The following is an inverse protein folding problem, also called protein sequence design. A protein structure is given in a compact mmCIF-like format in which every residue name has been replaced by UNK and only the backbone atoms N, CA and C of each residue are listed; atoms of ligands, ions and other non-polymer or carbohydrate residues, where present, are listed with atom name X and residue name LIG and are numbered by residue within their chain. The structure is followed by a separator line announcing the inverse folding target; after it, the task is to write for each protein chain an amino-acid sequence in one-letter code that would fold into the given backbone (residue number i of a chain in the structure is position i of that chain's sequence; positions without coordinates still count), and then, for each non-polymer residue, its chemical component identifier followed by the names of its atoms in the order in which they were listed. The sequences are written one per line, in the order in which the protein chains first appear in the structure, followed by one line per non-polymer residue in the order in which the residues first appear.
data_IF_092698896110
#
_entry.id   IF_092698896110
#
_cell.length_a   1.000
_cell.length_b   1.000
_cell.length_c   1.000
_cell.angle_alpha   90.00
_cell.angle_beta   90.00
_cell.angle_gamma   90.00
#
_symmetry.space_group_name_H-M   'P 1'
#
loop_
_entity.id
_entity.type
_entity.pdbx_description
1 polymer ?
#
# COMPACT_ATOMS: atom_id res chain seq x y z
N UNK A 1 -0.32 -12.29 -12.50
CA UNK A 1 0.24 -11.73 -12.47
C UNK A 1 -0.38 -10.58 -12.17
N UNK A 2 -1.08 -10.34 -11.00
CA UNK A 2 -2.12 -9.20 -11.07
C UNK A 2 -0.93 -7.45 -10.87
N UNK A 3 -1.13 -7.01 -11.80
CA UNK A 3 -0.60 -5.77 -11.96
C UNK A 3 -1.95 -5.29 -11.26
N UNK A 4 -1.09 -4.08 -9.68
CA UNK A 4 -2.09 -2.95 -9.32
C UNK A 4 -1.70 -1.86 -9.89
N UNK A 5 -2.83 -0.90 -10.45
CA UNK A 5 -2.32 0.38 -10.85
C UNK A 5 -1.79 0.90 -9.58
N UNK A 6 -0.27 1.19 -9.30
CA UNK A 6 -0.33 1.57 -8.36
C UNK A 6 0.08 3.06 -8.86
N UNK A 7 -0.16 4.07 -9.79
CA UNK A 7 -0.39 5.17 -10.05
C UNK A 7 -1.76 5.82 -10.26
N UNK A 8 -2.46 5.18 -10.17
CA UNK A 8 -3.87 5.65 -10.06
C UNK A 8 -4.36 6.50 -9.01
N UNK A 9 -5.04 7.60 -9.11
CA UNK A 9 -5.41 8.11 -7.80
C UNK A 9 -6.40 7.53 -6.57
N UNK A 10 -6.25 7.14 -5.47
CA UNK A 10 -6.52 6.58 -4.72
C UNK A 10 -6.56 7.30 -3.51
N UNK A 11 -7.79 7.08 -2.53
CA UNK A 11 -7.74 8.11 -0.85
C UNK A 11 -7.55 6.46 0.13
N UNK A 12 -7.00 6.78 0.86
CA UNK A 12 -6.55 5.99 2.16
C UNK A 12 -7.36 6.80 3.52
N UNK A 13 -8.42 5.76 4.00
CA UNK A 13 -9.17 5.76 5.21
C UNK A 13 -8.70 5.26 5.95
N UNK A 14 -8.69 5.34 7.22
CA UNK A 14 -8.66 4.96 8.66
C UNK A 14 -10.02 4.80 9.59
N UNK A 15 -10.18 3.83 9.72
CA UNK A 15 -11.81 3.94 10.60
C UNK A 15 -11.12 3.96 12.33
N UNK A 16 -12.10 4.32 12.63
CA UNK A 16 -12.13 4.14 14.83
C UNK A 16 -12.71 2.64 14.60
N UNK A 17 -12.06 2.14 15.64
CA UNK A 17 -12.05 0.70 15.74
C UNK A 17 -13.70 0.63 16.57
N UNK A 18 -14.13 1.34 16.57
CA UNK A 18 -15.20 2.13 17.41
C UNK A 18 -16.51 1.18 16.65
N UNK A 19 -16.35 1.42 15.51
CA UNK A 19 -17.62 0.54 14.77
C UNK A 19 -18.61 1.59 14.07
N UNK A 20 -18.26 2.80 14.62
CA UNK A 20 -18.93 4.12 14.20
C UNK A 20 -18.49 4.75 12.69
N UNK A 21 -18.68 4.00 11.47
CA UNK A 21 -18.78 4.07 10.25
C UNK A 21 -18.60 5.49 8.76
N UNK A 22 -18.07 6.03 9.84
CA UNK A 22 -16.94 7.28 9.18
C UNK A 22 -15.36 7.58 9.42
N UNK A 23 -15.03 6.50 8.39
CA UNK A 23 -13.34 6.53 7.70
C UNK A 23 -13.10 7.76 7.38
N UNK A 24 -12.38 8.29 8.44
CA UNK A 24 -11.65 9.89 8.00
C UNK A 24 -10.95 9.04 7.32
N UNK A 25 -11.10 10.47 5.79
CA UNK A 25 -10.16 10.38 4.69
C UNK A 25 -8.38 11.13 5.49
N UNK A 26 -7.64 9.81 5.35
CA UNK A 26 -6.11 10.17 5.97
C UNK A 26 -5.10 10.81 5.07
N UNK A 27 -5.17 10.36 3.93
CA UNK A 27 -4.21 10.48 3.19
C UNK A 27 -4.87 10.76 1.24
N UNK A 28 -4.94 11.17 0.70
CA UNK A 28 -4.98 11.39 -0.95
C UNK A 28 -4.02 11.19 -1.69
N UNK A 29 -3.71 10.81 -2.37
CA UNK A 29 -2.66 10.44 -3.02
C UNK A 29 -2.63 9.45 -4.68
N UNK A 30 -1.56 8.90 -4.90
CA UNK A 30 -1.84 7.30 -5.65
C UNK A 30 -1.58 5.94 -4.38
N UNK A 31 -2.23 5.25 -5.26
CA UNK A 31 -2.66 4.01 -4.02
C UNK A 31 -0.91 3.03 -3.85
N UNK A 32 -0.01 3.61 -4.31
CA UNK A 32 1.51 2.85 -3.84
C UNK A 32 1.68 4.13 -2.39
N UNK A 33 1.25 5.48 -3.07
CA UNK A 33 1.32 6.34 -1.42
C UNK A 33 0.58 6.15 -0.41
N UNK A 34 -0.76 5.59 -0.67
CA UNK A 34 -2.11 4.81 0.58
C UNK A 34 -1.35 4.10 1.18
N UNK A 35 -0.47 3.25 0.35
CA UNK A 35 -0.36 1.27 0.70
C UNK A 35 1.58 2.03 1.56
N UNK A 36 2.29 2.79 1.13
CA UNK A 36 3.42 3.30 2.17
C UNK A 36 2.80 4.10 3.22
N UNK A 37 2.05 4.72 3.23
CA UNK A 37 1.45 5.44 4.58
C UNK A 37 0.69 3.98 5.57
N UNK A 38 0.25 3.31 4.95
CA UNK A 38 -0.45 2.49 5.91
C UNK A 38 0.85 1.36 6.17
N UNK A 39 1.41 1.34 5.60
CA UNK A 39 2.73 0.31 5.91
C UNK A 39 3.42 0.78 7.38
N UNK A 40 3.54 2.42 7.48
CA UNK A 40 4.63 3.10 8.56
C UNK A 40 3.96 3.35 9.72
N UNK A 41 2.13 2.49 10.08
CA UNK A 41 1.15 2.99 10.76
C UNK A 41 1.59 1.68 12.18
N UNK A 42 1.00 2.40 12.98
CA UNK A 42 0.86 1.17 14.11
C UNK A 42 -0.53 0.29 13.52
N UNK A 43 0.07 -1.05 14.36
CA UNK A 43 -0.64 -2.50 13.42
C UNK A 43 -2.20 -2.12 13.84
N UNK A 44 -2.85 -1.41 15.08
CA UNK A 44 -4.15 -1.34 15.46
C UNK A 44 -4.80 -0.17 14.20
N UNK A 45 -4.06 0.77 14.24
CA UNK A 45 -4.86 1.51 12.87
C UNK A 45 -4.54 0.82 11.63
N UNK A 46 -3.61 0.12 10.81
CA UNK A 46 -3.57 -0.50 9.63
C UNK A 46 -4.39 -2.05 9.49
N UNK A 47 -4.67 -2.77 10.87
CA UNK A 47 -6.11 -3.49 10.87
C UNK A 47 -7.24 -2.74 10.46
N UNK A 48 -7.57 -1.76 10.54
CA UNK A 48 -9.05 -0.20 10.44
C UNK A 48 -8.79 0.28 9.07
N UNK A 49 -7.59 0.10 8.16
CA UNK A 49 -7.23 0.69 7.38
C UNK A 49 -7.73 0.36 6.10
N UNK A 50 -8.01 1.20 4.98
CA UNK A 50 -9.14 0.85 3.92
C UNK A 50 -8.57 2.01 2.66
N UNK A 51 -8.46 1.40 1.59
CA UNK A 51 -8.01 2.33 0.22
C UNK A 51 -9.18 2.32 -0.26
N UNK A 52 -9.61 3.21 -0.90
CA UNK A 52 -10.76 3.26 -1.95
C UNK A 52 -9.64 4.07 -3.31
N UNK A 53 -10.00 3.44 -4.91
CA UNK A 53 -9.31 3.88 -5.71
C UNK A 53 -10.62 4.56 -6.51
N UNK A 54 -10.33 6.02 -6.70
CA UNK A 54 -11.20 7.40 -6.99
C UNK A 54 -11.85 7.08 -8.32
N UNK A 55 -10.54 6.63 -9.21
CA UNK A 55 -10.29 6.28 -10.99
C UNK A 55 -11.69 4.96 -11.20
N UNK A 56 -11.52 4.40 -10.41
CA UNK A 56 -11.54 2.65 -10.66
C UNK A 56 -13.01 2.18 -9.96
N UNK A 57 -13.72 2.98 -9.00
CA UNK A 57 -14.13 2.48 -7.63
C UNK A 57 -14.14 1.72 -6.93
N UNK A 58 -12.78 0.61 -7.36
CA UNK A 58 -12.49 -0.36 -6.37
C UNK A 58 -11.96 0.27 -5.10
N UNK A 59 -12.03 -0.82 -4.07
CA UNK A 59 -11.96 -0.72 -2.81
C UNK A 59 -11.74 -1.69 -2.04
N UNK A 60 -10.70 -1.33 -1.83
CA UNK A 60 -9.84 -2.15 -0.82
C UNK A 60 -9.97 -2.23 0.95
N UNK A 61 -10.43 -3.52 1.28
CA UNK A 61 -10.82 -3.30 2.49
C UNK A 61 -9.59 -4.06 3.54
N UNK A 62 -9.29 -3.68 4.83
CA UNK A 62 -8.11 -3.92 5.70
C UNK A 62 -7.40 -5.12 5.13
N UNK A 63 -8.19 -6.42 5.07
CA UNK A 63 -8.07 -7.57 4.47
C UNK A 63 -7.03 -7.21 3.01
N UNK A 64 -7.16 -6.95 2.38
CA UNK A 64 -6.69 -6.81 1.14
C UNK A 64 -6.12 -5.22 0.81
N UNK A 65 -5.90 -4.58 1.67
CA UNK A 65 -4.97 -4.05 1.86
C UNK A 65 -3.52 -4.51 2.55
N UNK A 66 -4.16 -5.41 3.48
CA UNK A 66 -2.41 -5.99 4.64
C UNK A 66 -2.02 -7.18 3.40
N UNK A 67 -2.91 -7.63 2.47
CA UNK A 67 -2.02 -8.72 1.21
C UNK A 67 -1.55 -7.23 0.56
N UNK A 68 -2.06 -6.46 -0.07
CA UNK A 68 -1.38 -5.44 -1.00
C UNK A 68 0.14 -4.75 -0.59
N UNK A 69 0.13 -4.48 0.67
CA UNK A 69 1.69 -4.39 1.84
C UNK A 69 2.19 -5.16 1.69
N UNK A 70 1.93 -7.10 1.61
CA UNK A 70 2.77 -7.90 1.72
C UNK A 70 3.29 -7.92 0.21
N UNK A 71 2.37 -7.96 -0.42
CA UNK A 71 2.80 -8.27 -2.06
C UNK A 71 4.03 -7.10 -2.06
N UNK A 72 3.54 -5.93 -1.96
CA UNK A 72 4.50 -4.73 -2.04
C UNK A 72 5.49 -5.30 -1.52
N UNK A 73 5.80 -5.18 0.20
CA UNK A 73 7.34 -5.59 0.33
C UNK A 73 8.24 -6.89 -0.20
N UNK A 74 7.24 -7.98 -0.21
CA UNK A 74 7.54 -9.54 -1.13
C UNK A 74 8.55 -8.89 -2.19
N UNK A 75 7.66 -8.35 -3.23
CA UNK A 75 8.26 -7.63 -4.72
C UNK A 75 9.64 -6.74 -4.23
N UNK A 76 9.65 -6.15 -3.27
CA UNK A 76 10.37 -5.10 -3.30
C UNK A 76 11.77 -5.51 -2.56
N UNK A 77 11.51 -6.95 -1.79
CA UNK A 77 12.54 -7.83 -0.74
C UNK A 77 13.40 -8.59 -1.84
N UNK A 78 12.21 -9.55 -2.98
CA UNK A 78 12.87 -9.94 -4.03
C UNK A 78 14.08 -8.99 -4.75
N UNK A 79 13.79 -7.65 -4.79
CA UNK A 79 14.79 -6.76 -5.79
C UNK A 79 15.97 -6.90 -5.01
N UNK A 80 15.73 -6.42 -3.61
CA UNK A 80 16.43 -6.12 -2.48
C UNK A 80 17.92 -7.17 -2.24
N UNK A 81 17.17 -8.38 -2.54
CA UNK A 81 18.29 -9.93 -2.12
C UNK A 81 18.44 -9.93 -3.61
N UNK A 82 18.56 -9.08 -4.87
CA UNK A 82 19.12 -9.46 -6.49
C UNK A 82 19.56 -8.69 -6.97
N UNK A 83 19.66 -6.98 -7.10
CA UNK A 83 19.80 -6.33 -7.35
C UNK A 83 21.04 -5.22 -6.45
N UNK A 84 21.68 -5.34 -5.37
CA UNK A 84 22.88 -4.65 -4.66
C UNK A 84 24.18 -4.86 -5.04
N UNK A 85 24.50 -5.49 -5.71
CA UNK A 85 25.92 -6.55 -6.19
C UNK A 85 26.19 -6.61 -7.74
N UNK A 86 25.16 -6.38 -8.71
CA UNK A 86 25.91 -6.05 -9.90
C UNK A 86 25.50 -4.99 -11.07
N UNK A 87 25.20 -3.83 -10.01
CA UNK A 87 25.13 -2.22 -10.96
C UNK A 87 26.83 -1.78 -10.83
N UNK A 88 27.80 -2.49 -10.17
CA UNK A 88 28.80 -1.99 -9.73
C UNK A 88 30.19 -2.43 -10.68
N UNK A 89 29.88 -3.57 -11.41
CA UNK A 89 30.89 -4.63 -11.80
C UNK A 89 31.29 -4.93 -13.27
N UNK A 90 30.34 -3.38 -14.08
CA UNK A 90 30.67 -3.38 -15.73
C UNK A 90 31.01 -2.03 -16.39
N UNK A 91 31.86 -1.17 -15.59
CA UNK A 91 32.24 0.06 -15.94
C UNK A 91 33.68 -0.08 -15.26
N UNK A 92 34.67 -1.02 -15.71
CA UNK A 92 36.37 -1.09 -15.88
C UNK A 92 36.76 -1.91 -16.04
#
# INVERSE_FOLDING_TARGET
MTTYPLSEPATAYVGDNDGNAISKPLFQGSLSECVAIVEGMPQDERTSASIKMDALDLSYGPAEVDELVRFLRDEDAGLSNRDIADVAKKIK
#
